data_IF_318416214983
#
_entry.id   IF_318416214983
#
_cell.length_a   1.000
_cell.length_b   1.000
_cell.length_c   1.000
_cell.angle_alpha   90.00
_cell.angle_beta   90.00
_cell.angle_gamma   90.00
#
_symmetry.space_group_name_H-M   'P 1'
#
loop_
_entity.id
_entity.type
_entity.pdbx_description
1 polymer ?
#
# COMPACT_ATOMS: atom_id res chain seq x y z
N UNK A 1 -31.74 12.60 6.36
CA UNK A 1 -30.04 13.45 6.31
C UNK A 1 -28.85 12.89 6.98
N UNK A 2 -29.23 11.31 7.44
CA UNK A 2 -28.15 10.73 7.98
C UNK A 2 -27.02 9.88 6.84
N UNK A 3 -27.46 9.34 6.04
CA UNK A 3 -27.11 8.80 4.30
C UNK A 3 -26.56 9.90 3.54
N UNK A 4 -26.92 11.12 3.93
CA UNK A 4 -25.43 12.76 2.92
C UNK A 4 -24.63 12.54 3.22
N UNK A 5 -24.65 12.57 4.82
CA UNK A 5 -23.35 12.71 5.72
C UNK A 5 -22.57 11.85 5.27
N UNK A 6 -22.65 10.33 5.08
CA UNK A 6 -21.95 8.87 5.16
C UNK A 6 -21.16 8.75 3.70
N UNK A 7 -21.76 9.32 2.83
CA UNK A 7 -21.34 9.56 1.42
C UNK A 7 -20.45 10.53 1.36
N UNK A 8 -20.18 11.66 1.88
CA UNK A 8 -19.35 12.44 1.69
C UNK A 8 -18.41 12.74 2.74
N UNK A 9 -18.53 11.38 3.60
CA UNK A 9 -17.35 11.07 4.56
C UNK A 9 -15.83 10.42 3.93
N UNK A 10 -14.83 10.51 4.82
CA UNK A 10 -13.49 10.71 3.71
C UNK A 10 -13.23 9.28 3.80
N UNK A 11 -12.27 8.88 2.65
CA UNK A 11 -11.33 7.16 2.62
C UNK A 11 -10.36 7.65 4.48
N UNK A 12 -10.61 6.74 4.49
CA UNK A 12 -8.77 6.63 5.62
C UNK A 12 -8.21 5.95 4.85
N UNK A 13 -6.89 6.49 4.53
CA UNK A 13 -5.62 5.57 4.25
C UNK A 13 -4.72 5.84 5.31
N UNK A 14 -4.03 4.78 5.41
CA UNK A 14 -2.90 4.89 6.16
C UNK A 14 -1.27 3.92 5.91
N UNK A 15 -0.41 4.20 5.95
CA UNK A 15 1.11 3.35 5.85
C UNK A 15 1.73 3.77 7.26
N UNK A 16 3.28 3.02 6.88
CA UNK A 16 3.92 2.93 8.25
C UNK A 16 4.69 3.87 8.06
N UNK A 17 4.89 5.09 6.64
CA UNK A 17 5.18 6.17 6.83
C UNK A 17 5.19 7.13 5.33
N UNK A 18 5.56 7.30 4.38
CA UNK A 18 5.26 8.05 3.38
C UNK A 18 5.11 7.04 1.78
N UNK A 19 5.81 5.86 1.83
CA UNK A 19 5.61 4.86 0.86
C UNK A 19 4.05 4.95 0.28
N UNK A 20 2.85 4.65 1.17
CA UNK A 20 1.23 4.88 0.46
C UNK A 20 1.18 5.69 -0.41
N UNK A 21 1.25 6.68 -0.15
CA UNK A 21 1.03 8.05 -1.22
C UNK A 21 0.91 7.44 -2.83
N UNK A 22 2.40 6.22 -2.78
CA UNK A 22 1.66 5.88 -3.85
C UNK A 22 -0.16 4.95 -4.13
N UNK A 23 -0.40 4.28 -3.14
CA UNK A 23 -1.69 3.83 -3.39
C UNK A 23 -3.09 4.63 -2.94
N UNK A 24 -2.13 6.28 -2.62
CA UNK A 24 -2.92 7.08 -2.42
C UNK A 24 -3.45 7.90 -3.72
N UNK A 25 -2.59 8.00 -4.35
CA UNK A 25 -2.22 8.33 -5.58
C UNK A 25 -3.52 7.71 -6.61
N UNK A 26 -3.24 6.43 -6.55
CA UNK A 26 -3.95 5.62 -7.30
C UNK A 26 -5.56 5.96 -7.24
N UNK A 27 -6.07 6.03 -5.47
CA UNK A 27 -7.05 6.14 -5.20
C UNK A 27 -7.70 7.34 -5.35
N UNK A 28 -7.10 8.73 -5.54
CA UNK A 28 -7.37 9.69 -5.97
C UNK A 28 -7.38 9.93 -7.67
N UNK A 29 -7.05 9.20 -8.38
CA UNK A 29 -6.83 8.75 -9.74
C UNK A 29 -8.14 8.08 -10.17
N UNK A 30 -8.60 7.29 -9.87
CA UNK A 30 -9.44 6.19 -9.53
C UNK A 30 -10.67 6.67 -9.41
N UNK A 31 -10.67 7.21 -7.82
CA UNK A 31 -12.07 8.05 -7.88
C UNK A 31 -12.15 9.33 -7.00
N UNK A 32 -12.13 10.66 -7.55
CA UNK A 32 -11.93 11.79 -7.74
C UNK A 32 -12.42 12.68 -7.06
N UNK A 33 -13.93 12.08 -6.70
CA UNK A 33 -15.03 12.67 -5.82
C UNK A 33 -14.83 12.60 -4.64
N UNK A 34 -13.93 11.00 -4.16
CA UNK A 34 -13.69 10.77 -2.72
C UNK A 34 -12.79 11.70 -1.87
N UNK A 35 -13.29 12.08 -0.80
CA UNK A 35 -12.46 12.61 0.21
C UNK A 35 -11.61 11.76 0.61
N UNK A 36 -10.00 11.87 0.88
CA UNK A 36 -9.05 11.06 1.32
C UNK A 36 -8.68 11.85 3.36
N UNK A 37 -8.33 10.74 3.95
CA UNK A 37 -7.48 10.89 5.06
C UNK A 37 -6.59 10.17 4.79
N UNK A 38 -5.35 10.45 4.55
CA UNK A 38 -3.96 9.84 5.13
C UNK A 38 -3.82 10.11 6.34
N UNK A 39 -2.98 8.66 6.72
CA UNK A 39 -1.88 8.94 7.92
C UNK A 39 -1.25 8.56 7.58
N UNK A 40 0.18 8.74 7.79
CA UNK A 40 1.46 8.00 7.88
C UNK A 40 1.83 7.97 9.30
N UNK A 41 2.60 6.47 9.76
CA UNK A 41 3.59 6.28 10.96
C UNK A 41 4.72 6.32 10.75
N UNK A 42 5.20 7.79 10.17
CA UNK A 42 6.34 7.92 10.17
C UNK A 42 7.39 7.78 11.55
N UNK A 43 7.34 8.42 12.75
CA UNK A 43 7.86 7.56 13.94
C UNK A 43 8.11 6.54 14.40
N UNK A 44 7.28 5.67 13.66
CA UNK A 44 7.30 3.85 13.97
C UNK A 44 7.95 3.49 13.31
N UNK A 45 8.58 4.13 11.50
CA UNK A 45 9.34 3.25 10.51
C UNK A 45 10.12 2.68 11.08
N UNK A 46 10.92 1.27 10.44
CA UNK A 46 10.00 0.49 9.59
C UNK A 46 9.21 -0.28 9.71
N UNK A 47 7.84 -0.64 9.23
CA UNK A 47 7.21 -1.85 10.10
C UNK A 47 7.83 -3.30 9.74
N UNK A 48 8.63 -3.60 8.37
CA UNK A 48 9.15 -4.63 8.16
C UNK A 48 10.10 -5.37 8.79
N UNK A 49 10.35 -4.52 9.85
CA UNK A 49 11.22 -5.23 11.02
C UNK A 49 10.86 -5.48 12.45
N UNK A 50 9.09 -5.15 12.20
CA UNK A 50 8.27 -5.46 13.93
C UNK A 50 7.98 -6.38 13.75
N UNK A 51 7.70 -7.15 15.05
CA UNK A 51 6.60 -7.91 15.43
C UNK A 51 5.42 -7.73 14.94
N UNK A 52 4.56 -9.23 14.97
CA UNK A 52 3.34 -9.03 14.56
C UNK A 52 2.45 -8.11 15.39
N UNK A 53 2.23 -8.44 17.13
CA UNK A 53 1.87 -7.72 17.80
C UNK A 53 2.13 -5.84 17.78
N UNK A 54 3.32 -5.88 17.84
CA UNK A 54 3.21 -4.37 17.40
C UNK A 54 2.77 -3.60 16.18
N UNK A 55 2.47 -4.35 14.89
CA UNK A 55 1.88 -4.13 13.91
C UNK A 55 0.38 -3.82 13.99
N UNK A 56 -0.41 -5.17 14.83
CA UNK A 56 -1.90 -4.70 15.52
C UNK A 56 -1.88 -3.96 15.99
N UNK A 57 -0.94 -3.63 17.38
CA UNK A 57 -0.71 -2.55 18.36
C UNK A 57 -0.95 -1.43 17.46
N UNK A 58 -0.36 -0.90 16.15
CA UNK A 58 -0.13 0.07 15.57
C UNK A 58 -1.02 0.70 14.91
N UNK A 59 -1.65 -0.59 13.91
CA UNK A 59 -3.22 -0.70 13.43
C UNK A 59 -4.33 -0.25 14.28
N UNK A 60 -4.41 -0.35 15.36
CA UNK A 60 -5.65 -0.27 15.93
C UNK A 60 -5.74 1.05 16.15
N UNK A 61 -4.28 1.48 17.10
CA UNK A 61 -4.56 3.25 17.45
C UNK A 61 -4.72 4.26 16.13
N UNK A 62 -4.05 3.93 14.77
CA UNK A 62 -3.99 4.41 13.66
C UNK A 62 -5.67 4.59 12.99
N UNK A 63 -6.30 3.46 13.27
CA UNK A 63 -7.66 2.98 13.14
C UNK A 63 -8.39 3.78 13.83
N UNK A 64 -8.49 3.89 15.17
CA UNK A 64 -8.96 4.67 16.14
C UNK A 64 -8.94 6.54 15.56
N UNK A 65 -7.79 6.50 15.38
CA UNK A 65 -7.46 7.50 14.82
C UNK A 65 -8.20 8.29 13.68
N UNK A 66 -7.80 7.58 12.94
CA UNK A 66 -9.20 7.63 11.12
C UNK A 66 -10.65 7.33 11.58
N UNK A 67 -10.73 6.50 12.66
CA UNK A 67 -12.79 7.19 12.99
C UNK A 67 -13.06 8.46 13.16
N UNK A 68 -11.88 9.46 14.37
CA UNK A 68 -12.13 10.62 15.02
C UNK A 68 -12.15 11.58 13.65
N UNK A 69 -11.54 11.02 12.23
CA UNK A 69 -11.68 11.86 10.94
C UNK A 69 -13.17 11.86 10.34
N UNK A 70 -14.14 11.35 10.66
CA UNK A 70 -15.37 10.66 9.84
C UNK A 70 -14.86 9.99 8.72
N UNK A 71 -14.45 8.77 8.69
CA UNK A 71 -14.15 8.05 7.90
C UNK A 71 -14.85 6.76 7.56
N UNK A 72 -15.22 6.48 6.07
CA UNK A 72 -16.58 5.69 5.65
C UNK A 72 -15.95 4.41 5.43
N UNK A 73 -14.24 4.26 5.06
CA UNK A 73 -13.95 3.47 4.44
C UNK A 73 -12.58 3.57 4.97
N UNK A 74 -11.63 2.45 5.10
CA UNK A 74 -10.52 2.30 5.90
C UNK A 74 -9.34 1.40 4.57
N UNK A 75 -8.05 1.90 4.21
CA UNK A 75 -7.74 1.40 3.22
C UNK A 75 -5.97 0.92 3.95
N UNK A 76 -5.49 0.04 4.34
CA UNK A 76 -4.32 -0.46 4.39
C UNK A 76 -3.36 -0.44 3.67
N UNK A 77 -2.54 1.24 3.13
CA UNK A 77 -1.34 0.96 2.31
C UNK A 77 -0.46 0.11 2.62
N UNK A 78 0.01 0.07 3.61
CA UNK A 78 1.39 -0.65 3.92
C UNK A 78 1.19 -2.18 3.42
N UNK A 79 2.24 -3.00 2.84
CA UNK A 79 1.87 -3.92 2.51
C UNK A 79 2.13 -5.01 3.72
N UNK A 80 3.26 -4.61 4.78
CA UNK A 80 3.31 -5.27 5.96
C UNK A 80 2.16 -5.13 7.64
N UNK A 81 1.83 -4.47 6.97
CA UNK A 81 0.48 -3.79 8.37
C UNK A 81 -1.01 -4.96 7.30
N UNK A 82 -0.60 -4.84 6.15
CA UNK A 82 -1.82 -6.02 5.32
C UNK A 82 -1.77 -7.02 5.78
N UNK A 83 -0.18 -7.87 5.63
CA UNK A 83 -0.24 -8.88 6.00
C UNK A 83 -0.23 -9.19 7.53
N UNK A 84 0.02 -8.73 8.32
CA UNK A 84 0.06 -9.64 10.07
C UNK A 84 -1.37 -9.05 10.81
N UNK A 85 -1.37 -6.82 10.36
CA UNK A 85 -2.98 -7.19 11.25
C UNK A 85 -4.27 -6.76 10.50
N UNK A 86 -4.41 -6.90 8.83
CA UNK A 86 -5.64 -6.82 8.33
C UNK A 86 -7.33 -7.94 8.95
N UNK A 87 -6.38 -8.64 8.98
CA UNK A 87 -7.45 -9.69 9.69
C UNK A 87 -7.99 -9.56 11.16
N UNK A 88 -7.13 -9.09 11.96
CA UNK A 88 -7.68 -9.04 13.22
C UNK A 88 -8.26 -7.81 13.24
N UNK A 89 -7.95 -6.71 12.22
CA UNK A 89 -8.50 -5.78 13.15
C UNK A 89 -10.21 -4.92 12.31
N UNK A 90 -10.24 -6.11 10.93
CA UNK A 90 -11.46 -6.56 10.47
C UNK A 90 -12.59 -6.72 11.50
N UNK A 91 -12.16 -8.27 12.11
CA UNK A 91 -12.89 -8.32 13.71
C UNK A 91 -12.99 -7.26 14.39
N UNK A 92 -12.37 -6.40 14.41
CA UNK A 92 -12.29 -5.67 15.66
C UNK A 92 -13.42 -4.35 15.54
N UNK A 93 -13.30 -3.65 14.18
CA UNK A 93 -14.31 -2.72 13.81
C UNK A 93 -14.72 -2.91 12.76
N UNK A 94 -16.01 -1.90 13.03
CA UNK A 94 -17.17 -2.24 12.19
C UNK A 94 -17.36 -0.92 11.23
N UNK A 95 -16.66 -1.46 10.23
CA UNK A 95 -15.72 -0.17 8.84
C UNK A 95 -15.49 -1.34 8.19
N UNK A 96 -16.16 -1.05 6.62
CA UNK A 96 -14.87 -2.16 5.42
C UNK A 96 -13.53 -1.13 5.61
N UNK A 97 -12.57 -2.37 6.33
CA UNK A 97 -11.26 -2.39 6.19
C UNK A 97 -10.83 -3.26 5.05
N UNK A 98 -9.87 -2.40 3.84
CA UNK A 98 -9.21 -3.55 2.50
C UNK A 98 -7.60 -3.24 2.78
N UNK A 99 -7.04 -4.29 2.25
CA UNK A 99 -5.26 -4.39 2.27
C UNK A 99 -5.10 -4.36 0.72
N UNK A 100 -3.66 -4.14 1.32
CA UNK A 100 -3.30 -4.23 -0.50
C UNK A 100 -3.09 -5.58 -1.63
N UNK A 101 -3.09 -6.24 -0.57
CA UNK A 101 -2.37 -7.93 -0.83
C UNK A 101 -3.64 -8.96 -1.64
N UNK A 102 -4.66 -8.92 -1.07
CA UNK A 102 -5.82 -9.81 -1.97
C UNK A 102 -5.73 -8.87 -3.39
N UNK A 103 -6.04 -7.56 -3.39
CA UNK A 103 -6.13 -7.43 -4.83
C UNK A 103 -5.02 -7.34 -5.67
N UNK A 104 -3.52 -7.46 -4.80
CA UNK A 104 -2.30 -7.94 -6.06
C UNK A 104 -1.99 -8.96 -6.17
N UNK A 105 -2.84 -9.86 -5.18
CA UNK A 105 -2.53 -11.54 -5.35
C UNK A 105 -3.19 -11.50 -6.36
N UNK A 106 -5.14 -11.72 -6.72
CA UNK A 106 -5.98 -11.86 -7.48
C UNK A 106 -5.49 -11.07 -9.10
N UNK A 107 -4.86 -9.52 -9.00
CA UNK A 107 -3.80 -9.42 -10.41
C UNK A 107 -3.05 -10.07 -10.61
N UNK A 108 -2.27 -10.80 -9.88
CA UNK A 108 -1.18 -11.56 -10.61
C UNK A 108 -1.69 -13.02 -10.91
N UNK A 109 -2.54 -13.33 -10.24
CA UNK A 109 -3.10 -14.27 -11.11
C UNK A 109 -4.37 -14.40 -12.08
N UNK A 110 -4.62 -13.45 -12.35
CA UNK A 110 -5.09 -12.91 -13.97
C UNK A 110 -4.13 -12.72 -14.39
N UNK A 111 -3.01 -12.55 -14.46
CA UNK A 111 -1.62 -11.53 -15.97
C UNK A 111 -1.35 -12.82 -15.83
N UNK A 112 -0.47 -13.94 -14.47
CA UNK A 112 0.62 -14.72 -15.44
C UNK A 112 -0.40 -15.44 -16.37
N UNK A 113 0.85 -16.21 -17.28
CA UNK A 113 0.60 -17.46 -18.32
C UNK A 113 0.87 -18.56 -18.03
N UNK A 114 1.92 -19.18 -17.06
CA UNK A 114 2.44 -20.12 -16.65
C UNK A 114 2.74 -20.76 -15.20
N UNK A 115 1.79 -19.56 -14.17
CA UNK A 115 2.01 -19.97 -12.79
C UNK A 115 2.84 -19.60 -12.33
N UNK A 116 3.94 -18.68 -12.38
CA UNK A 116 5.50 -18.43 -11.96
C UNK A 116 5.47 -16.89 -11.48
N UNK A 117 4.89 -16.58 -10.29
CA UNK A 117 4.91 -15.52 -9.48
C UNK A 117 5.89 -15.26 -8.83
N UNK A 118 6.62 -13.59 -9.26
CA UNK A 118 7.48 -13.41 -8.01
C UNK A 118 6.84 -12.34 -6.96
N UNK A 119 7.35 -12.17 -5.67
CA UNK A 119 6.90 -11.34 -5.06
C UNK A 119 8.19 -10.78 -4.15
N UNK A 120 8.23 -9.43 -4.65
CA UNK A 120 9.05 -8.48 -3.52
C UNK A 120 8.12 -8.01 -2.78
N UNK A 121 9.19 -7.86 -1.37
CA UNK A 121 8.44 -7.31 -0.37
C UNK A 121 9.33 -7.05 1.02
N UNK A 122 8.79 -6.45 2.30
CA UNK A 122 9.98 -6.65 3.24
C UNK A 122 9.81 -7.98 4.03
N UNK A 123 10.84 -7.80 4.78
CA UNK A 123 11.09 -9.34 5.52
C UNK A 123 9.91 -10.28 5.91
N UNK A 124 9.18 -8.95 6.50
CA UNK A 124 7.93 -9.60 7.58
C UNK A 124 6.58 -10.11 6.38
N UNK A 125 6.55 -9.32 5.22
CA UNK A 125 5.68 -9.49 4.27
C UNK A 125 6.05 -10.84 3.69
N UNK A 126 7.47 -11.29 3.38
CA UNK A 126 7.48 -12.03 3.05
C UNK A 126 7.73 -13.82 4.00
N UNK A 127 7.57 -13.33 5.01
CA UNK A 127 7.81 -14.32 6.20
C UNK A 127 6.44 -14.77 6.73
N UNK A 128 5.28 -13.98 6.18
CA UNK A 128 4.21 -14.08 6.90
C UNK A 128 3.21 -15.20 5.68
N UNK A 129 3.79 -15.14 4.35
CA UNK A 129 3.63 -16.28 3.22
C UNK A 129 1.93 -15.66 3.08
N UNK A 130 1.36 -14.23 2.97
CA UNK A 130 0.10 -13.94 2.75
C UNK A 130 0.06 -14.19 1.44
N UNK A 131 1.17 -13.17 0.85
CA UNK A 131 0.45 -13.49 -1.16
C UNK A 131 0.27 -14.98 -1.67
N UNK A 132 1.49 -15.44 -1.24
CA UNK A 132 1.41 -17.10 -1.26
C UNK A 132 0.39 -17.90 -1.07
N UNK A 133 -0.13 -17.34 0.13
CA UNK A 133 -1.79 -18.08 0.63
C UNK A 133 -2.75 -17.46 -0.52
N UNK A 134 -2.67 -16.59 -0.55
CA UNK A 134 -4.11 -15.60 -1.38
C UNK A 134 -3.71 -15.95 -2.68
N UNK A 135 -2.72 -16.19 -3.60
CA UNK A 135 -2.27 -16.34 -5.15
C UNK A 135 -2.58 -18.15 -4.56
N UNK A 136 -2.32 -18.87 -4.10
CA UNK A 136 -2.70 -20.57 -4.32
C UNK A 136 -3.89 -20.40 -3.83
N UNK A 137 -4.91 -19.74 -2.86
CA UNK A 137 -6.61 -19.96 -3.02
C UNK A 137 -7.00 -19.67 -4.64
N UNK A 138 -6.21 -19.08 -5.12
CA UNK A 138 -6.97 -18.69 -6.65
C UNK A 138 -6.47 -19.75 -7.77
N UNK A 139 -4.55 -20.22 -7.35
CA UNK A 139 -4.47 -20.81 -8.69
C UNK A 139 -3.48 -21.50 -7.68
N UNK A 140 -3.94 -22.64 -6.81
CA UNK A 140 -3.62 -24.21 -6.18
C UNK A 140 -1.77 -24.45 -6.66
N UNK A 141 -2.35 -24.52 -7.71
CA UNK A 141 -0.83 -24.91 -8.40
C UNK A 141 0.49 -23.81 -8.71
N UNK A 142 -0.12 -22.92 -8.77
CA UNK A 142 1.09 -21.31 -8.59
C UNK A 142 2.56 -21.86 -7.96
N UNK A 143 3.53 -21.53 -8.55
CA UNK A 143 4.84 -21.42 -8.02
C UNK A 143 5.16 -19.77 -7.78
N UNK A 144 5.53 -19.77 -6.22
CA UNK A 144 5.43 -18.16 -5.86
C UNK A 144 6.74 -17.95 -5.05
N UNK A 145 7.53 -17.53 -5.82
CA UNK A 145 8.67 -16.92 -5.25
C UNK A 145 9.36 -15.74 -4.58
N UNK A 146 9.49 -15.92 -3.51
CA UNK A 146 8.99 -14.47 -2.60
C UNK A 146 10.78 -14.06 -2.02
N UNK A 147 11.12 -13.17 -2.34
CA UNK A 147 12.19 -12.05 -1.93
C UNK A 147 11.91 -10.62 -1.00
N UNK A 148 12.76 -10.83 0.24
CA UNK A 148 12.84 -10.26 0.88
C UNK A 148 13.77 -9.03 0.32
N UNK A 149 13.60 -7.52 0.13
CA UNK A 149 14.41 -7.02 -0.20
C UNK A 149 14.87 -5.32 0.42
N UNK A 150 14.86 -5.30 1.63
CA UNK A 150 14.89 -4.40 2.58
C UNK A 150 15.48 -3.09 2.54
N UNK A 151 16.47 -2.86 1.64
CA UNK A 151 17.55 -1.91 1.29
C UNK A 151 16.50 -1.03 0.10
N UNK A 152 15.84 -1.60 -0.36
CA UNK A 152 14.48 -1.01 -1.57
C UNK A 152 13.91 0.52 -0.94
N UNK A 153 13.72 0.23 0.60
CA UNK A 153 12.92 1.31 1.41
C UNK A 153 13.94 2.42 1.66
N UNK A 154 15.04 2.83 2.21
CA UNK A 154 15.66 3.52 2.11
C UNK A 154 16.14 4.55 0.96
N UNK A 155 16.68 3.35 0.22
CA UNK A 155 16.92 3.51 -1.32
C UNK A 155 15.91 4.96 -1.82
N UNK A 156 14.47 4.27 -1.60
CA UNK A 156 13.73 5.42 -2.49
C UNK A 156 13.59 6.56 -1.68
N UNK A 157 13.78 6.69 0.40
CA UNK A 157 13.11 7.90 0.76
C UNK A 157 14.34 8.62 1.08
N UNK A 158 15.85 8.02 0.60
CA UNK A 158 17.06 9.05 0.51
C UNK A 158 17.11 9.66 -1.01
N UNK A 159 16.14 9.64 -1.68
CA UNK A 159 16.19 9.84 -2.97
C UNK A 159 17.35 8.98 -4.26
N UNK A 160 17.72 7.80 -3.73
CA UNK A 160 18.96 7.13 -4.89
C UNK A 160 18.04 6.24 -5.78
N UNK A 161 16.71 6.43 -5.78
CA UNK A 161 16.04 5.65 -6.78
C UNK A 161 16.21 5.79 -8.16
N UNK A 162 17.15 6.32 -8.82
CA UNK A 162 17.89 6.46 -10.34
C UNK A 162 19.18 6.79 -10.06
N UNK A 163 19.59 6.20 -8.55
CA UNK A 163 21.03 6.26 -8.59
C UNK A 163 21.50 4.84 -9.38
N UNK A 164 23.18 4.79 -9.83
CA UNK A 164 23.52 3.71 -9.93
C UNK A 164 23.97 2.40 -9.04
N UNK A 165 23.96 2.72 -8.12
CA UNK A 165 23.58 2.06 -6.41
C UNK A 165 22.61 1.09 -6.79
N UNK A 166 21.28 1.71 -6.57
CA UNK A 166 19.91 1.18 -6.81
C UNK A 166 20.01 -0.16 -7.92
N UNK A 167 20.62 0.14 -9.12
CA UNK A 167 21.00 -1.23 -10.11
C UNK A 167 21.63 -2.22 -9.49
N UNK A 168 22.95 -1.58 -8.69
CA UNK A 168 23.66 -2.82 -7.96
C UNK A 168 22.73 -3.46 -6.92
N UNK A 169 22.23 -2.93 -6.38
CA UNK A 169 20.83 -3.56 -4.87
C UNK A 169 20.18 -4.36 -5.88
N UNK A 170 19.54 -4.07 -6.98
CA UNK A 170 18.96 -4.94 -7.64
C UNK A 170 19.37 -5.75 -7.84
N UNK A 171 20.43 -6.11 -8.60
CA UNK A 171 21.28 -7.41 -9.19
C UNK A 171 21.58 -8.10 -7.56
N UNK A 172 21.87 -7.82 -6.57
CA UNK A 172 22.30 -8.46 -5.89
C UNK A 172 21.08 -9.09 -5.17
N UNK A 173 20.01 -8.22 -5.01
CA UNK A 173 18.80 -9.39 -4.44
C UNK A 173 18.36 -9.91 -5.49
N UNK A 174 17.59 -9.94 -6.80
CA UNK A 174 17.07 -10.02 -7.60
C UNK A 174 17.71 -11.11 -9.02
N UNK A 175 19.20 -11.63 -9.03
CA UNK A 175 20.01 -11.96 -9.67
C UNK A 175 19.70 -13.57 -9.75
N UNK A 176 18.86 -14.50 -8.52
CA UNK A 176 18.56 -15.86 -8.47
C UNK A 176 17.04 -15.90 -8.97
N UNK A 177 16.26 -14.78 -8.80
CA UNK A 177 14.93 -14.32 -9.34
C UNK A 177 14.81 -14.63 -10.43
N UNK A 178 15.95 -14.06 -11.09
CA UNK A 178 15.99 -13.82 -13.17
C UNK A 178 16.32 -14.44 -13.57
N UNK A 179 16.52 -15.61 -13.09
CA UNK A 179 17.09 -17.15 -13.49
C UNK A 179 15.76 -17.95 -13.24
N UNK A 180 15.19 -17.67 -12.94
CA UNK A 180 13.35 -18.57 -12.14
C UNK A 180 12.90 -18.06 -13.61
N UNK A 181 11.29 -18.87 -14.07
CA UNK A 181 10.66 -18.57 -15.35
C UNK A 181 9.36 -17.96 -14.67
N UNK A 182 9.58 -16.85 -13.65
CA UNK A 182 8.35 -15.71 -13.54
C UNK A 182 8.59 -15.23 -14.56
N UNK A 183 6.91 -15.33 -14.76
CA UNK A 183 6.26 -14.04 -15.99
C UNK A 183 5.92 -13.34 -15.19
N UNK A 184 4.90 -13.33 -13.76
CA UNK A 184 4.59 -12.27 -13.14
C UNK A 184 5.12 -11.63 -12.22
N UNK A 185 5.57 -10.65 -11.67
CA UNK A 185 6.28 -10.05 -10.62
C UNK A 185 5.28 -9.17 -9.54
N UNK A 186 5.08 -9.32 -8.29
CA UNK A 186 4.10 -8.05 -7.31
C UNK A 186 5.45 -7.33 -6.74
N UNK A 187 5.29 -5.89 -6.75
CA UNK A 187 5.90 -5.09 -5.71
C UNK A 187 5.23 -5.27 -4.55
N UNK A 188 5.28 -5.86 -3.46
CA UNK A 188 4.98 -5.90 -2.17
C UNK A 188 5.07 -5.63 -1.05
N UNK A 189 5.60 -3.75 -1.34
CA UNK A 189 5.94 -2.89 -1.07
C UNK A 189 5.39 -1.77 -1.26
N UNK A 190 4.97 -0.44 -0.61
CA UNK A 190 4.69 0.54 -1.00
C UNK A 190 5.48 1.78 -1.69
N UNK A 191 7.00 1.35 -1.27
CA UNK A 191 8.11 2.09 -2.12
C UNK A 191 8.59 1.81 -3.28
N UNK A 192 8.31 0.04 -3.70
CA UNK A 192 8.71 -0.46 -4.39
C UNK A 192 8.58 -0.10 -6.22
N UNK A 193 6.89 0.45 -6.29
CA UNK A 193 6.48 1.50 -7.58
C UNK A 193 7.13 2.30 -7.35
N UNK A 194 8.02 3.31 -7.22
CA UNK A 194 9.08 4.03 -7.22
C UNK A 194 10.20 3.59 -8.44
N UNK A 195 10.50 2.22 -7.74
CA UNK A 195 11.75 1.39 -8.36
C UNK A 195 11.44 0.94 -9.88
N UNK A 196 10.18 1.14 -10.20
CA UNK A 196 9.65 -0.17 -10.87
C UNK A 196 10.03 -0.02 -12.37
N UNK A 197 10.14 1.68 -12.45
CA UNK A 197 11.29 1.34 -14.15
C UNK A 197 12.75 0.52 -14.18
N UNK A 198 14.05 0.73 -12.75
CA UNK A 198 14.77 0.14 -12.94
C UNK A 198 14.77 -1.72 -12.76
N UNK A 199 13.15 -1.65 -11.99
CA UNK A 199 13.04 -3.38 -11.74
C UNK A 199 12.24 -3.67 -13.39
N UNK A 200 11.57 -2.72 -13.94
CA UNK A 200 11.08 -3.77 -15.18
C UNK A 200 12.68 -3.25 -16.08
N UNK A 201 13.41 -2.50 -16.01
CA UNK A 201 14.82 -2.87 -17.24
C UNK A 201 15.50 -4.22 -16.95
N UNK A 202 15.33 -4.60 -15.62
CA UNK A 202 16.58 -5.40 -15.15
C UNK A 202 15.59 -6.66 -15.11
N UNK A 203 14.55 -6.82 -15.26
CA UNK A 203 13.86 -8.11 -15.42
C UNK A 203 13.60 -8.16 -17.26
N UNK A 204 13.51 -7.29 -18.04
CA UNK A 204 12.92 -7.26 -19.27
C UNK A 204 11.45 -7.15 -19.80
N UNK A 205 11.22 -7.22 -21.17
CA UNK A 205 10.10 -7.50 -21.23
C UNK A 205 8.86 -8.60 -20.80
N UNK A 206 9.97 -9.94 -20.46
CA UNK A 206 9.45 -11.16 -20.55
C UNK A 206 8.49 -11.15 -18.95
N UNK A 207 8.89 -10.57 -17.86
CA UNK A 207 8.31 -9.87 -16.53
C UNK A 207 6.85 -9.00 -16.45
N UNK A 208 5.49 -9.42 -16.57
CA UNK A 208 4.68 -8.59 -16.32
C UNK A 208 5.12 -7.60 -14.85
N UNK A 209 4.38 -6.56 -14.33
CA UNK A 209 4.85 -6.23 -12.85
C UNK A 209 3.57 -5.65 -12.54
N UNK A 210 3.07 -6.16 -11.86
CA UNK A 210 1.38 -5.88 -11.33
C UNK A 210 1.63 -4.81 -10.58
N UNK A 211 0.22 -3.89 -11.00
CA UNK A 211 -0.05 -2.76 -10.38
C UNK A 211 -0.89 -2.62 -9.00
N UNK A 212 -0.21 -3.27 -7.77
CA UNK A 212 -1.38 -3.33 -6.78
C UNK A 212 -2.08 -2.30 -6.14
N UNK A 213 -1.63 -0.77 -6.50
CA UNK A 213 -2.06 -0.02 -6.12
C UNK A 213 -3.34 0.73 -6.73
N UNK A 214 -3.25 0.11 -8.17
CA UNK A 214 -4.78 0.50 -8.74
C UNK A 214 -6.01 -0.55 -8.38
N UNK A 215 -5.36 -2.14 -8.55
CA UNK A 215 -6.23 -3.23 -8.46
C UNK A 215 -6.52 -2.69 -6.63
N UNK A 216 -5.92 -2.33 -5.64
CA UNK A 216 -6.70 -1.32 -4.52
C UNK A 216 -8.02 -0.64 -4.54
N UNK A 217 -7.16 0.37 -5.58
CA UNK A 217 -8.49 1.33 -5.13
C UNK A 217 -9.76 0.81 -6.48
N UNK A 218 -9.64 -0.14 -7.10
CA UNK A 218 -10.41 -0.76 -7.87
C UNK A 218 -11.27 -1.51 -7.21
N UNK A 219 -10.87 -2.24 -6.04
CA UNK A 219 -11.90 -2.89 -5.03
C UNK A 219 -12.27 -1.94 -4.07
N UNK A 220 -11.75 -1.00 -3.46
CA UNK A 220 -12.12 -0.03 -2.73
C UNK A 220 -13.63 0.45 -3.51
N UNK A 221 -13.27 0.60 -5.20
CA UNK A 221 -14.37 1.22 -5.82
C UNK A 221 -15.63 0.48 -6.06
N UNK A 222 -15.49 -0.47 -6.25
CA UNK A 222 -16.59 -1.72 -5.73
C UNK A 222 -17.15 -1.68 -5.01
N UNK A 223 -16.24 -1.89 -3.44
CA UNK A 223 -17.09 -1.60 -2.10
C UNK A 223 -18.16 -0.53 -1.81
N UNK A 224 -17.54 0.88 -2.38
CA UNK A 224 -18.40 2.06 -2.13
C UNK A 224 -19.67 1.68 -2.92
N UNK A 225 -19.62 1.04 -4.00
CA UNK A 225 -20.78 1.23 -5.18
C UNK A 225 -22.29 0.17 -4.57
N UNK A 226 -21.06 -1.07 -4.06
CA UNK A 226 -21.90 -1.94 -3.12
C UNK A 226 -22.86 -1.91 -1.91
N UNK A 227 -22.31 -1.01 -1.16
CA UNK A 227 -22.22 -0.53 -0.21
C UNK A 227 -23.16 1.07 -0.18
N UNK A 228 -23.31 1.45 -1.20
CA UNK A 228 -24.25 2.92 -1.44
C UNK A 228 -23.49 3.51 -1.00
N UNK A 229 -22.24 3.79 -0.39
CA UNK A 229 -21.59 5.15 0.30
C UNK A 229 -20.65 5.67 -0.89
N UNK A 230 -20.57 5.46 -1.96
CA UNK A 230 -19.86 6.02 -2.79
C UNK A 230 -19.98 8.00 -2.87
N UNK A 231 -19.04 8.75 -2.85
CA UNK A 231 -19.92 10.37 -3.07
C UNK A 231 -19.87 10.88 -4.33
N UNK A 232 -21.51 10.96 -4.55
CA UNK A 232 -22.33 11.80 -5.51
C UNK A 232 -21.64 13.30 -5.38
N UNK A 233 -21.98 13.59 -4.13
CA UNK A 233 -22.37 14.98 -4.38
C UNK A 233 -21.69 15.98 -5.16
N UNK A 234 -20.81 15.87 -6.00
CA UNK A 234 -20.25 16.82 -7.04
C UNK A 234 -19.17 18.05 -6.87
N UNK A 235 -19.20 18.13 -5.07
CA UNK A 235 -18.27 18.85 -4.36
C UNK A 235 -16.63 18.20 -5.33
N UNK A 236 -15.67 19.27 -4.66
CA UNK A 236 -14.33 18.85 -5.00
C UNK A 236 -13.78 18.13 -3.74
N UNK A 237 -13.40 17.01 -3.98
CA UNK A 237 -12.61 16.28 -3.42
C UNK A 237 -11.65 17.27 -1.47
N UNK A 238 -11.81 16.68 -0.56
CA UNK A 238 -10.93 17.12 -0.06
C UNK A 238 -9.93 16.34 0.71
N UNK A 239 -8.67 16.61 0.80
CA UNK A 239 -7.48 15.88 1.24
C UNK A 239 -6.81 16.10 2.12
N UNK A 240 -6.72 15.66 3.15
CA UNK A 240 -6.03 15.56 4.47
C UNK A 240 -5.04 14.90 5.05
N UNK A 241 -3.99 15.58 5.26
CA UNK A 241 -2.56 14.75 5.72
C UNK A 241 -2.26 14.71 7.04
N UNK A 242 -1.78 13.80 7.86
CA UNK A 242 -1.58 13.53 9.24
C UNK A 242 -0.30 12.69 9.37
N UNK A 243 0.34 12.76 10.03
CA UNK A 243 1.69 11.88 10.16
C UNK A 243 2.19 11.96 11.63
N UNK A 244 2.78 10.79 12.15
CA UNK A 244 2.98 10.45 13.36
C UNK A 244 4.76 11.50 13.64
N UNK A 245 5.52 11.97 13.19
CA UNK A 245 6.55 12.67 13.20
C UNK A 245 7.04 13.42 11.75
N UNK A 246 7.79 14.05 11.76
CA UNK A 246 8.55 14.30 10.70
C UNK A 246 7.63 15.13 9.44
N UNK A 247 6.73 15.89 10.02
CA UNK A 247 5.32 16.76 9.12
C UNK A 247 6.35 17.45 7.65
N UNK A 248 7.37 17.87 7.95
CA UNK A 248 7.89 18.72 6.90
C UNK A 248 8.76 17.56 5.41
N UNK A 249 9.61 16.50 6.38
CA UNK A 249 10.02 15.89 5.24
C UNK A 249 8.71 14.83 4.65
N UNK A 250 7.92 14.89 5.53
CA UNK A 250 6.62 13.71 4.57
C UNK A 250 6.21 14.80 3.31
N UNK A 251 5.99 16.02 3.71
CA UNK A 251 5.37 17.20 2.93
C UNK A 251 6.10 16.89 1.68
N UNK A 252 7.45 17.19 1.73
CA UNK A 252 8.79 17.27 0.48
C UNK A 252 8.77 16.16 -0.12
N UNK A 253 8.32 14.73 0.40
CA UNK A 253 8.20 13.74 -0.37
C UNK A 253 6.66 13.56 -0.97
N UNK A 254 5.76 13.90 -0.67
CA UNK A 254 4.31 14.10 -1.03
C UNK A 254 4.46 15.04 -2.03
N UNK A 255 4.68 15.73 -2.58
CA UNK A 255 4.89 16.92 -3.05
C UNK A 255 5.77 16.30 -4.74
N UNK A 256 6.29 15.70 -4.45
CA UNK A 256 7.05 14.84 -5.39
C UNK A 256 6.54 13.61 -5.98
N UNK A 257 5.05 13.04 -5.48
CA UNK A 257 4.52 11.56 -6.02
C UNK A 257 2.78 11.86 -6.14
N UNK A 258 2.51 12.87 -5.34
CA UNK A 258 0.91 13.33 -5.69
C UNK A 258 0.59 14.27 -6.93
N UNK A 259 -0.29 14.36 -7.58
CA UNK A 259 0.07 15.32 -8.71
C UNK A 259 -0.85 17.06 -8.04
N UNK A 260 -0.77 17.37 -6.75
CA UNK A 260 -0.87 18.46 -6.46
C UNK A 260 -0.25 18.79 -5.46
N UNK A 261 -0.09 20.02 -5.19
CA UNK A 261 0.56 20.44 -3.75
C UNK A 261 -0.15 20.06 -2.87
N UNK A 262 0.76 19.61 -1.50
CA UNK A 262 0.19 18.99 -0.02
C UNK A 262 0.59 20.44 0.58
N UNK A 263 -0.69 21.59 0.53
CA UNK A 263 0.01 22.82 1.53
C UNK A 263 0.53 22.22 2.79
N UNK A 264 -0.57 21.50 3.87
CA UNK A 264 -0.63 21.50 5.26
C UNK A 264 -0.04 19.84 5.34
N UNK A 265 0.78 19.72 6.43
CA UNK A 265 0.34 18.04 6.91
C UNK A 265 0.71 18.43 8.47
N UNK A 266 -0.25 17.70 9.27
CA UNK A 266 -0.14 17.78 10.59
C UNK A 266 0.39 16.42 11.71
N UNK A 267 1.43 17.06 11.98
CA UNK A 267 2.04 16.04 13.49
C UNK A 267 0.82 15.77 14.54
N UNK A 268 0.71 14.77 14.68
CA UNK A 268 -0.13 14.30 15.82
C UNK A 268 0.65 13.36 16.47
N UNK A 269 0.42 13.24 18.41
CA UNK A 269 0.58 12.15 19.08
C UNK A 269 -0.30 10.88 19.09
N UNK A 270 0.30 9.70 18.03
CA UNK A 270 -0.08 8.48 17.81
C UNK A 270 -0.82 7.77 19.01
N UNK A 271 -0.16 7.50 20.08
CA UNK A 271 -0.03 7.23 21.11
C UNK A 271 -0.96 7.24 21.73
N UNK A 272 -1.56 8.39 22.10
CA UNK A 272 -2.84 8.88 22.73
C UNK A 272 -4.42 8.01 21.48
N UNK A 273 -4.17 7.24 21.21
CA UNK A 273 -5.28 6.70 19.97
C UNK A 273 -5.21 5.24 21.02
#
# INVERSE_FOLDING_TARGET
MENKNRNTAAIGVFDSGVGGLTVTREIMRQLPNENVVYFGDTARVPYGSKSKNNIIRFSRQIIRFLKTKNVKAIVIACNTASALALETVKEEFDIPIIGVIVPGARAAVRETKNGQIGVLGTEATIKSETYTKEIRKLMPEAEVIGKPCPLFVPLVEEGFAKHKITEEVIDIYLSDMRKSEIDTLILGCTHYPLLRSRIMAYFGESVHIVNTAYETAMDLKQILEEQKIANTSGEPAAYDFYVSDAAEKFKKFANSILPYDVDKTQAIDIEDY
#
